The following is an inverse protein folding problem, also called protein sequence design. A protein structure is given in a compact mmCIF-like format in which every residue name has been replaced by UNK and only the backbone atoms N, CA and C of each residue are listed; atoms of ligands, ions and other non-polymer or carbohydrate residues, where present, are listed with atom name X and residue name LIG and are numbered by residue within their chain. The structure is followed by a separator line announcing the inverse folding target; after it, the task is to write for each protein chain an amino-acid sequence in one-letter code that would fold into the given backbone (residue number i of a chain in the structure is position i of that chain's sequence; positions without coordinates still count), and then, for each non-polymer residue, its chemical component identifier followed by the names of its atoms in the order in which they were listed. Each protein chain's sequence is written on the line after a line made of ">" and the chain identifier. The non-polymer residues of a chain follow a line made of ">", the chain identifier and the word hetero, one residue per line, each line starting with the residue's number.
data_IF_425260478242
#
_entry.id   IF_425260478242
#
_cell.length_a   1.000
_cell.length_b   1.000
_cell.length_c   1.000
_cell.angle_alpha   90.00
_cell.angle_beta   90.00
_cell.angle_gamma   90.00
#
_symmetry.space_group_name_H-M   'P 1'
#
loop_
_entity.id
_entity.type
_entity.pdbx_description
1 polymer ?
#
# COMPACT_ATOMS: atom_id res chain seq x y z
N UNK A 1 -15.83 -22.02 92.78
CA UNK A 1 -16.57 -21.77 94.02
C UNK A 1 -15.45 -22.27 95.04
N UNK A 2 -15.31 -21.64 95.98
CA UNK A 2 -14.53 -21.47 96.76
C UNK A 2 -13.77 -23.08 98.00
N UNK A 3 -12.89 -23.82 97.89
CA UNK A 3 -12.27 -24.64 98.83
C UNK A 3 -13.28 -24.18 100.49
N UNK A 4 -13.30 -22.83 100.76
CA UNK A 4 -13.38 -22.60 102.07
C UNK A 4 -15.04 -23.23 101.95
N UNK A 5 -15.84 -23.53 101.10
CA UNK A 5 -17.25 -23.60 101.20
C UNK A 5 -17.20 -24.97 100.99
N UNK A 6 -16.42 -25.73 100.47
CA UNK A 6 -15.96 -27.63 100.54
C UNK A 6 -16.30 -27.77 101.89
N UNK A 7 -14.83 -27.08 102.52
CA UNK A 7 -15.34 -27.97 103.84
C UNK A 7 -15.80 -27.28 105.05
N UNK A 8 -16.55 -26.50 105.00
CA UNK A 8 -18.06 -26.09 105.85
C UNK A 8 -18.76 -27.11 105.69
N UNK A 9 -19.54 -27.81 104.57
CA UNK A 9 -20.23 -28.60 104.23
C UNK A 9 -19.96 -29.67 104.41
N UNK A 10 -18.79 -30.22 104.33
CA UNK A 10 -18.06 -31.47 104.82
C UNK A 10 -17.88 -31.44 106.52
N UNK A 11 -17.77 -30.76 107.07
CA UNK A 11 -18.36 -30.93 108.76
C UNK A 11 -19.58 -30.56 109.29
N UNK A 12 -20.40 -30.26 108.35
CA UNK A 12 -21.97 -30.36 108.88
C UNK A 12 -22.23 -31.41 108.53
N UNK A 13 -22.16 -32.06 107.81
CA UNK A 13 -22.51 -33.66 107.41
C UNK A 13 -22.04 -34.82 108.31
N UNK A 14 -21.28 -35.04 108.70
CA UNK A 14 -20.37 -35.02 109.81
C UNK A 14 -21.04 -35.08 111.17
N UNK A 15 -21.12 -34.14 111.56
CA UNK A 15 -21.96 -33.62 112.72
C UNK A 15 -23.44 -34.47 112.61
N UNK A 16 -24.41 -34.47 111.69
CA UNK A 16 -25.78 -34.88 111.32
C UNK A 16 -25.78 -36.60 111.42
N UNK A 17 -24.35 -36.72 110.84
CA UNK A 17 -24.76 -38.83 110.96
C UNK A 17 -23.91 -39.08 112.22
N UNK A 18 -23.45 -38.34 113.32
CA UNK A 18 -22.84 -38.77 114.80
C UNK A 18 -24.60 -38.68 115.33
N UNK A 19 -25.73 -37.28 115.26
CA UNK A 19 -26.51 -37.71 116.11
C UNK A 19 -26.79 -38.76 116.01
N UNK A 20 -27.82 -38.93 114.55
CA UNK A 20 -28.48 -39.59 114.49
C UNK A 20 -28.11 -41.76 114.50
N UNK A 21 -26.15 -41.89 115.14
CA UNK A 21 -25.68 -42.58 115.40
C UNK A 21 -26.33 -42.53 116.88
N UNK A 22 -26.51 -41.35 117.40
CA UNK A 22 -26.45 -41.44 119.32
C UNK A 22 -27.76 -41.21 119.66
N UNK A 23 -28.38 -41.47 118.70
CA UNK A 23 -30.21 -41.50 118.69
C UNK A 23 -30.84 -43.27 119.00
N UNK A 24 -29.77 -43.78 117.95
CA UNK A 24 -30.42 -45.50 117.98
C UNK A 24 -29.26 -46.55 119.16
N UNK A 25 -29.17 -45.57 120.17
CA UNK A 25 -28.33 -46.32 121.04
C UNK A 25 -29.27 -46.74 122.16
N UNK A 26 -30.50 -45.79 122.37
CA UNK A 26 -31.39 -45.97 123.38
C UNK A 26 -33.32 -46.40 123.41
N UNK A 27 -33.04 -47.23 122.82
CA UNK A 27 -34.75 -47.80 123.05
C UNK A 27 -34.90 -49.48 122.72
N UNK A 28 -35.80 -50.16 123.52
CA UNK A 28 -35.56 -51.54 123.80
C UNK A 28 -36.12 -52.55 122.37
N UNK A 29 -35.41 -53.34 122.96
CA UNK A 29 -35.49 -54.98 121.57
C UNK A 29 -36.95 -55.37 121.42
N UNK A 30 -37.59 -54.92 120.63
CA UNK A 30 -39.05 -55.72 120.38
C UNK A 30 -39.71 -55.05 119.04
N UNK A 31 -38.99 -54.48 118.29
CA UNK A 31 -39.11 -53.68 116.97
C UNK A 31 -38.06 -54.13 115.63
N UNK A 32 -37.85 -55.14 115.70
CA UNK A 32 -36.34 -55.54 114.64
C UNK A 32 -36.52 -55.67 113.70
N UNK A 33 -37.81 -55.14 113.09
CA UNK A 33 -37.64 -55.45 111.25
C UNK A 33 -37.78 -54.08 110.07
N UNK A 34 -38.51 -52.59 110.87
CA UNK A 34 -38.41 -51.73 110.09
C UNK A 34 -36.87 -50.48 110.33
N UNK A 35 -35.58 -51.48 111.13
CA UNK A 35 -34.93 -50.80 111.72
C UNK A 35 -33.22 -51.31 110.33
N UNK A 36 -33.81 -52.29 110.01
CA UNK A 36 -32.85 -53.04 109.01
C UNK A 36 -33.12 -52.38 107.38
N UNK A 37 -34.39 -51.91 107.65
CA UNK A 37 -34.67 -51.43 106.00
C UNK A 37 -34.11 -49.76 106.54
N UNK A 38 -33.67 -48.74 107.10
CA UNK A 38 -33.56 -48.08 107.25
C UNK A 38 -31.84 -47.80 107.25
N UNK A 39 -31.36 -49.01 107.87
CA UNK A 39 -29.85 -49.54 107.52
C UNK A 39 -29.40 -49.18 105.89
N UNK A 40 -30.06 -50.29 105.12
CA UNK A 40 -30.11 -50.20 103.83
C UNK A 40 -30.62 -49.23 103.12
N UNK A 41 -31.45 -48.52 103.04
CA UNK A 41 -31.68 -47.02 103.02
C UNK A 41 -30.67 -46.19 102.75
N UNK A 42 -30.16 -45.96 104.10
CA UNK A 42 -28.84 -44.82 103.86
C UNK A 42 -27.72 -45.73 103.20
N UNK A 43 -27.31 -47.17 103.30
CA UNK A 43 -25.71 -47.34 102.71
C UNK A 43 -26.36 -47.36 101.13
N UNK A 44 -27.81 -47.30 100.48
CA UNK A 44 -27.98 -46.71 99.36
C UNK A 44 -27.67 -45.48 98.89
N UNK A 45 -28.37 -44.73 99.84
CA UNK A 45 -27.89 -43.30 99.18
C UNK A 45 -26.46 -42.57 99.34
N UNK A 46 -25.76 -43.63 100.39
CA UNK A 46 -24.13 -43.57 100.47
C UNK A 46 -23.39 -44.08 99.40
N UNK A 47 -23.79 -45.25 98.57
CA UNK A 47 -23.34 -45.72 97.71
C UNK A 47 -23.95 -44.67 96.34
N UNK A 48 -24.81 -44.47 96.35
CA UNK A 48 -25.41 -43.97 95.13
C UNK A 48 -24.37 -41.95 95.13
N UNK A 49 -24.50 -41.29 95.95
CA UNK A 49 -23.86 -40.04 96.29
C UNK A 49 -22.28 -40.32 96.14
N UNK A 50 -21.93 -41.22 96.47
CA UNK A 50 -20.19 -41.77 95.89
C UNK A 50 -19.79 -42.00 94.67
N UNK A 51 -20.96 -42.70 93.94
CA UNK A 51 -21.58 -42.97 92.33
C UNK A 51 -21.10 -41.62 91.62
N UNK A 52 -22.39 -40.98 91.97
CA UNK A 52 -22.20 -39.64 91.50
C UNK A 52 -20.91 -38.87 90.98
N UNK A 53 -20.72 -38.37 92.68
CA UNK A 53 -19.02 -37.83 92.97
C UNK A 53 -17.74 -38.28 92.21
N UNK A 54 -18.07 -39.82 92.19
CA UNK A 54 -16.92 -40.72 91.61
C UNK A 54 -16.91 -40.58 90.05
N UNK A 55 -18.01 -40.61 89.53
CA UNK A 55 -18.17 -39.73 88.13
C UNK A 55 -18.33 -38.90 87.61
N UNK A 56 -18.37 -38.03 88.51
CA UNK A 56 -17.96 -36.55 88.42
C UNK A 56 -17.14 -36.07 88.20
N UNK A 57 -15.95 -36.75 88.69
CA UNK A 57 -14.30 -36.71 89.45
C UNK A 57 -13.73 -37.06 88.04
N UNK A 58 -14.46 -38.37 87.51
CA UNK A 58 -13.75 -38.73 86.49
C UNK A 58 -14.14 -38.00 85.11
N UNK A 59 -15.50 -37.11 85.09
CA UNK A 59 -15.39 -36.45 84.12
C UNK A 59 -14.52 -35.58 83.81
N UNK A 60 -14.16 -34.60 85.17
CA UNK A 60 -13.46 -33.84 85.51
C UNK A 60 -11.92 -34.08 84.70
N UNK A 61 -11.74 -35.28 85.28
CA UNK A 61 -10.18 -35.61 85.09
C UNK A 61 -9.52 -36.04 83.59
N UNK A 62 -11.08 -36.57 83.02
CA UNK A 62 -10.55 -36.61 81.12
C UNK A 62 -10.63 -35.80 80.88
N UNK A 63 -11.76 -34.33 81.28
CA UNK A 63 -11.54 -33.38 80.64
C UNK A 63 -10.09 -32.44 80.84
N UNK A 64 -9.61 -32.91 82.11
CA UNK A 64 -8.00 -32.01 81.86
C UNK A 64 -6.67 -32.78 81.13
N UNK A 65 -7.23 -34.11 80.91
CA UNK A 65 -6.20 -35.03 80.19
C UNK A 65 -6.32 -34.76 78.41
N UNK A 66 -7.75 -34.91 78.37
CA UNK A 66 -8.25 -34.18 76.64
C UNK A 66 -7.97 -32.69 76.48
N UNK A 67 -8.02 -31.82 77.60
CA UNK A 67 -7.21 -30.62 77.05
C UNK A 67 -5.74 -30.47 76.93
N UNK A 68 -5.45 -30.92 77.71
CA UNK A 68 -3.94 -31.13 78.19
C UNK A 68 -2.92 -31.62 76.78
N UNK A 69 -3.71 -33.33 75.91
CA UNK A 69 -3.28 -33.65 75.21
C UNK A 69 -3.59 -32.41 73.79
N UNK A 70 -5.08 -32.20 73.60
CA UNK A 70 -5.51 -31.45 72.77
C UNK A 70 -4.53 -30.11 72.45
N UNK A 71 -4.24 -29.07 73.72
CA UNK A 71 -3.16 -28.14 73.76
C UNK A 71 -1.83 -28.93 73.37
N UNK A 72 -1.23 -30.07 74.18
CA UNK A 72 0.30 -30.43 73.69
C UNK A 72 0.32 -30.30 71.94
N UNK A 73 -1.01 -31.50 71.60
CA UNK A 73 -0.98 -31.46 70.01
C UNK A 73 -0.78 -30.22 69.32
N UNK A 74 -1.60 -29.08 69.58
CA UNK A 74 -1.82 -28.29 68.59
C UNK A 74 -0.67 -27.24 69.27
N UNK A 75 0.10 -27.51 69.72
CA UNK A 75 1.43 -26.66 70.10
C UNK A 75 2.46 -27.10 69.79
N UNK A 76 2.07 -28.55 69.22
CA UNK A 76 3.92 -28.94 68.01
C UNK A 76 3.63 -28.51 66.84
N UNK A 77 2.57 -28.49 66.55
CA UNK A 77 2.35 -27.94 64.84
C UNK A 77 1.96 -26.30 64.73
N UNK A 78 1.93 -25.53 65.96
CA UNK A 78 1.98 -24.09 66.10
C UNK A 78 3.81 -23.31 66.19
N UNK A 79 4.11 -22.44 64.90
CA UNK A 79 5.14 -21.71 64.86
C UNK A 79 5.39 -20.85 65.77
N UNK A 80 6.61 -21.47 66.36
CA UNK A 80 7.36 -19.98 67.69
C UNK A 80 6.37 -18.35 67.64
N UNK A 81 5.33 -18.28 67.88
CA UNK A 81 5.13 -16.86 67.77
C UNK A 81 4.77 -15.93 69.08
N UNK A 82 5.04 -15.13 69.58
CA UNK A 82 5.02 -14.68 70.85
C UNK A 82 3.77 -13.97 71.07
N UNK A 83 2.57 -14.43 70.06
CA UNK A 83 1.12 -13.66 70.26
C UNK A 83 0.51 -15.09 70.92
N UNK A 84 1.09 -16.37 71.07
CA UNK A 84 0.62 -17.78 71.15
C UNK A 84 0.81 -18.51 72.72
N UNK A 85 0.65 -17.50 73.63
CA UNK A 85 0.71 -18.17 75.32
C UNK A 85 -0.32 -19.05 75.64
N UNK A 86 -0.30 -19.66 76.10
CA UNK A 86 -0.94 -20.67 76.97
C UNK A 86 -1.93 -20.06 77.81
N UNK A 87 -3.08 -20.06 77.54
CA UNK A 87 -4.53 -19.25 79.06
C UNK A 87 -4.14 -20.32 80.31
N UNK A 88 -3.64 -19.18 81.48
CA UNK A 88 -3.27 -19.67 82.81
C UNK A 88 -4.72 -20.33 83.40
N UNK A 89 -5.70 -19.45 82.74
CA UNK A 89 -6.71 -19.91 83.68
C UNK A 89 -8.25 -20.72 82.54
N UNK A 90 -8.76 -21.67 82.96
CA UNK A 90 -9.50 -22.51 82.64
C UNK A 90 -10.84 -22.07 82.10
N UNK A 91 -11.25 -20.95 82.54
CA UNK A 91 -12.46 -20.20 81.65
C UNK A 91 -12.18 -19.38 80.10
N UNK A 92 -10.69 -18.89 80.37
CA UNK A 92 -10.54 -18.50 78.90
C UNK A 92 -9.77 -19.11 77.54
N UNK A 93 -10.26 -20.40 78.02
CA UNK A 93 -9.40 -21.32 76.79
C UNK A 93 -10.20 -21.60 75.91
N UNK A 94 -11.88 -21.10 75.74
CA UNK A 94 -12.80 -21.32 75.01
C UNK A 94 -12.66 -20.38 73.81
N UNK A 95 -12.78 -19.12 74.48
CA UNK A 95 -11.65 -17.51 74.02
C UNK A 95 -10.87 -17.71 73.07
N UNK A 96 -9.23 -18.51 73.51
CA UNK A 96 -8.34 -19.01 73.16
C UNK A 96 -8.39 -19.43 72.09
N UNK A 97 -8.83 -21.10 72.20
CA UNK A 97 -9.21 -22.21 71.03
C UNK A 97 -10.10 -21.23 69.83
N UNK A 98 -10.82 -19.87 69.94
CA UNK A 98 -11.34 -19.30 69.12
C UNK A 98 -10.48 -18.23 68.10
N UNK A 99 -9.89 -18.00 68.76
CA UNK A 99 -8.60 -16.85 68.37
C UNK A 99 -7.92 -17.78 67.09
N UNK A 100 -7.20 -18.92 68.00
CA UNK A 100 -6.50 -19.93 67.38
C UNK A 100 -7.01 -20.09 66.08
N UNK A 101 -8.12 -20.85 65.92
CA UNK A 101 -8.94 -21.09 64.81
C UNK A 101 -9.35 -20.10 63.46
N UNK A 102 -9.60 -19.18 64.22
CA UNK A 102 -10.02 -17.58 63.78
C UNK A 102 -8.60 -17.17 62.93
N UNK A 103 -7.16 -17.57 63.49
CA UNK A 103 -6.04 -17.23 63.00
C UNK A 103 -5.96 -18.25 61.75
N UNK A 104 -5.86 -19.52 61.86
CA UNK A 104 -5.46 -20.76 60.97
C UNK A 104 -6.52 -20.57 59.96
N UNK A 105 -7.94 -20.36 60.11
CA UNK A 105 -8.33 -19.76 59.13
C UNK A 105 -8.06 -18.66 58.07
N UNK A 106 -7.83 -17.83 58.35
CA UNK A 106 -7.84 -16.79 57.96
C UNK A 106 -6.17 -16.80 57.03
N UNK A 107 -5.12 -17.51 57.75
CA UNK A 107 -3.72 -18.03 57.37
C UNK A 107 -3.98 -19.13 56.54
N UNK A 108 -5.08 -20.06 56.31
CA UNK A 108 -5.35 -21.21 55.03
C UNK A 108 -6.30 -19.68 53.90
N UNK A 109 -6.84 -19.16 54.58
CA UNK A 109 -7.23 -18.50 53.45
C UNK A 109 -6.08 -17.39 52.57
N UNK A 110 -5.45 -16.64 53.13
CA UNK A 110 -4.41 -16.34 52.98
C UNK A 110 -2.87 -16.95 51.67
N UNK A 111 -3.33 -18.51 52.30
CA UNK A 111 -2.68 -19.62 51.31
C UNK A 111 -3.21 -19.85 50.03
N UNK A 112 -4.64 -19.76 50.20
CA UNK A 112 -5.64 -20.04 48.87
C UNK A 112 -5.81 -18.99 48.02
N UNK A 113 -5.82 -17.87 48.31
CA UNK A 113 -5.54 -16.29 48.02
C UNK A 113 -4.08 -16.22 46.91
N UNK A 114 -2.98 -17.17 47.71
CA UNK A 114 -1.57 -16.56 47.10
C UNK A 114 -1.41 -17.66 45.58
N UNK A 115 -2.31 -19.30 46.07
CA UNK A 115 -2.78 -20.31 45.11
C UNK A 115 -3.28 -19.53 44.26
N UNK A 116 -4.40 -18.73 44.23
CA UNK A 116 -5.03 -18.29 43.41
C UNK A 116 -4.21 -17.01 42.40
N UNK A 117 -3.40 -16.09 43.04
CA UNK A 117 -2.51 -15.39 42.40
C UNK A 117 -1.18 -16.04 41.31
N UNK A 118 -0.81 -17.18 41.91
CA UNK A 118 0.25 -17.74 41.52
C UNK A 118 -0.41 -18.51 39.65
N UNK A 119 -1.74 -19.10 40.28
CA UNK A 119 -2.42 -20.27 39.04
C UNK A 119 -2.59 -18.54 37.93
N UNK A 120 -2.88 -17.57 38.17
CA UNK A 120 -3.34 -16.33 37.72
C UNK A 120 -2.37 -15.77 36.49
N UNK A 121 -0.83 -15.45 37.68
CA UNK A 121 0.05 -15.02 37.18
C UNK A 121 0.83 -16.12 36.07
N UNK A 122 0.95 -17.03 36.25
CA UNK A 122 1.37 -18.74 35.33
C UNK A 122 0.30 -18.46 34.16
N UNK A 123 -0.96 -18.43 34.28
CA UNK A 123 -1.78 -17.97 32.98
C UNK A 123 -1.39 -16.38 31.73
N UNK A 124 -1.13 -15.78 32.64
CA UNK A 124 -0.87 -14.32 32.45
C UNK A 124 0.65 -14.31 31.65
N UNK A 125 1.66 -15.26 32.03
CA UNK A 125 3.22 -15.88 31.92
C UNK A 125 2.65 -16.40 30.59
N UNK A 126 2.13 -17.53 30.25
CA UNK A 126 1.79 -18.21 29.19
C UNK A 126 0.90 -17.57 27.87
N UNK A 127 -0.17 -16.43 28.12
CA UNK A 127 -0.79 -15.81 27.25
C UNK A 127 0.83 -14.81 26.85
N UNK A 128 1.49 -14.07 27.53
CA UNK A 128 2.58 -13.05 27.46
C UNK A 128 3.77 -14.03 26.18
N UNK A 129 3.94 -15.14 26.79
CA UNK A 129 4.82 -15.81 25.81
C UNK A 129 4.18 -16.37 24.45
N UNK A 130 3.23 -16.25 24.49
CA UNK A 130 2.87 -16.35 23.25
C UNK A 130 2.19 -15.73 22.32
N UNK A 131 1.95 -14.38 22.84
CA UNK A 131 2.00 -12.74 22.36
C UNK A 131 3.40 -12.87 21.69
N UNK A 132 4.17 -13.03 22.47
CA UNK A 132 5.87 -12.24 22.16
C UNK A 132 6.32 -13.30 21.08
N UNK A 133 5.96 -14.73 20.86
CA UNK A 133 6.37 -15.83 19.48
C UNK A 133 5.20 -15.22 18.70
N UNK A 134 4.24 -14.59 19.16
CA UNK A 134 3.40 -14.21 17.51
C UNK A 134 4.06 -12.98 17.04
N UNK A 135 4.68 -12.15 18.12
CA UNK A 135 5.22 -10.87 17.72
C UNK A 135 6.70 -11.54 17.22
N UNK A 136 7.25 -11.97 17.22
CA UNK A 136 8.53 -12.23 16.82
C UNK A 136 8.22 -12.75 14.98
N UNK A 137 7.00 -13.86 15.13
CA UNK A 137 6.66 -14.29 14.27
C UNK A 137 6.24 -13.35 12.83
N UNK A 138 5.48 -11.91 13.45
CA UNK A 138 4.73 -10.80 12.45
C UNK A 138 6.06 -10.03 12.02
N UNK A 139 7.10 -10.15 12.85
CA UNK A 139 8.51 -9.23 13.05
C UNK A 139 9.31 -9.95 11.88
N UNK A 140 9.76 -11.55 12.10
CA UNK A 140 10.04 -11.81 10.79
C UNK A 140 9.76 -12.38 9.39
N UNK A 141 8.15 -12.22 9.02
CA UNK A 141 7.38 -11.82 7.95
C UNK A 141 7.51 -10.45 7.30
N UNK A 142 7.46 -9.44 8.45
CA UNK A 142 7.64 -8.03 7.61
C UNK A 142 8.88 -7.78 7.50
N UNK A 143 10.27 -8.57 8.15
CA UNK A 143 11.86 -8.12 7.87
C UNK A 143 11.56 -9.05 6.50
N UNK A 144 11.54 -10.45 6.11
CA UNK A 144 11.24 -10.86 4.50
C UNK A 144 10.56 -10.20 3.23
N UNK A 145 9.73 -9.62 3.99
CA UNK A 145 8.32 -8.69 2.78
C UNK A 145 9.62 -7.22 2.32
N UNK A 146 10.37 -6.72 3.89
CA UNK A 146 11.30 -5.70 3.80
C UNK A 146 12.56 -6.24 3.02
N UNK A 147 13.29 -7.20 3.08
CA UNK A 147 14.33 -7.80 1.59
C UNK A 147 13.56 -7.74 0.39
N UNK A 148 12.66 -7.86 0.48
CA UNK A 148 11.97 -8.09 -1.06
C UNK A 148 11.62 -6.62 -1.58
N UNK A 149 10.89 -5.66 -0.91
CA UNK A 149 10.70 -4.25 -1.14
C UNK A 149 12.20 -3.88 -1.76
N UNK A 150 12.81 -3.39 -1.10
CA UNK A 150 14.23 -2.68 -1.02
C UNK A 150 14.76 -2.99 -2.71
N UNK A 151 14.92 -4.02 -3.26
CA UNK A 151 15.53 -4.30 -4.55
C UNK A 151 14.40 -3.25 -5.78
N UNK A 152 12.85 -3.43 -5.06
CA UNK A 152 12.15 -2.70 -6.16
C UNK A 152 12.18 -1.95 -5.93
N UNK A 153 12.05 -1.09 -5.14
CA UNK A 153 12.23 0.44 -5.05
C UNK A 153 13.46 1.26 -5.96
N UNK A 154 14.67 0.54 -5.66
CA UNK A 154 15.53 0.95 -6.61
C UNK A 154 15.59 0.51 -8.03
N UNK A 155 15.18 -0.52 -8.36
CA UNK A 155 14.49 -0.77 -9.78
C UNK A 155 13.55 0.06 -10.34
N UNK A 156 12.74 0.89 -9.58
CA UNK A 156 12.05 1.91 -10.20
C UNK A 156 12.45 2.86 -10.26
N UNK A 157 13.60 3.70 -9.68
CA UNK A 157 14.38 4.32 -9.40
C UNK A 157 15.37 4.49 -10.76
N UNK A 158 15.90 3.37 -10.83
CA UNK A 158 16.93 3.03 -12.09
C UNK A 158 15.85 3.26 -13.40
N UNK A 159 14.51 2.74 -13.49
CA UNK A 159 13.48 2.80 -14.63
C UNK A 159 13.26 4.10 -14.77
N UNK A 160 13.12 5.22 -13.73
CA UNK A 160 12.60 6.50 -14.01
C UNK A 160 14.06 7.55 -14.56
N UNK A 161 15.00 7.08 -14.33
CA UNK A 161 16.01 7.74 -14.67
C UNK A 161 16.67 7.40 -16.40
N UNK A 162 15.46 5.89 -16.69
CA UNK A 162 15.67 5.80 -18.10
C UNK A 162 14.55 6.11 -18.86
N UNK A 163 13.38 6.32 -18.26
CA UNK A 163 12.67 6.88 -18.91
C UNK A 163 12.79 8.46 -18.83
N UNK A 164 13.25 9.26 -17.86
CA UNK A 164 14.19 10.63 -17.69
C UNK A 164 14.69 11.17 -19.25
N UNK A 165 16.29 10.10 -19.52
CA UNK A 165 16.65 10.25 -20.27
C UNK A 165 16.42 10.37 -21.48
N UNK A 166 15.08 8.95 -21.71
CA UNK A 166 14.02 8.49 -23.06
C UNK A 166 13.10 9.83 -23.56
N UNK A 167 12.39 10.88 -22.30
CA UNK A 167 12.01 11.75 -22.77
C UNK A 167 12.81 12.88 -23.29
N UNK A 168 14.44 13.38 -22.52
CA UNK A 168 14.60 14.42 -22.77
C UNK A 168 15.49 14.17 -24.92
N UNK A 169 15.81 12.78 -24.85
CA UNK A 169 15.37 12.67 -26.45
C UNK A 169 14.31 13.31 -27.32
N UNK A 170 13.42 12.48 -26.63
CA UNK A 170 12.03 12.77 -27.56
C UNK A 170 12.23 14.46 -27.05
N UNK A 171 12.23 15.16 -26.40
CA UNK A 171 12.02 16.21 -26.83
C UNK A 171 13.08 16.91 -27.45
N UNK A 172 14.07 16.64 -28.01
CA UNK A 172 15.18 16.76 -28.79
C UNK A 172 14.90 16.79 -30.39
N UNK A 173 14.50 15.25 -30.55
CA UNK A 173 13.88 14.75 -31.81
C UNK A 173 12.78 15.42 -31.90
N UNK A 174 11.76 15.65 -31.03
CA UNK A 174 10.64 16.82 -31.45
C UNK A 174 11.12 18.20 -31.83
N UNK A 175 12.47 19.18 -31.22
CA UNK A 175 12.33 20.29 -31.67
C UNK A 175 12.93 20.71 -32.89
N UNK A 176 13.83 19.13 -33.28
CA UNK A 176 14.19 18.97 -34.30
C UNK A 176 13.22 18.91 -35.55
N UNK A 177 12.28 17.95 -35.10
CA UNK A 177 11.17 17.84 -36.26
C UNK A 177 10.70 18.83 -36.75
N UNK A 178 10.37 19.78 -35.31
CA UNK A 178 9.39 20.97 -35.97
C UNK A 178 10.60 22.09 -36.49
N UNK A 179 12.01 22.56 -36.33
CA UNK A 179 12.54 22.98 -36.96
C UNK A 179 12.62 22.53 -38.58
N UNK A 180 12.93 21.31 -38.92
CA UNK A 180 13.15 20.69 -40.01
C UNK A 180 11.81 20.75 -40.93
N UNK A 181 10.38 21.07 -39.87
CA UNK A 181 8.84 21.35 -40.74
C UNK A 181 8.99 22.99 -41.32
N UNK A 182 9.33 23.89 -40.49
CA UNK A 182 9.87 25.04 -40.74
C UNK A 182 10.50 25.38 -41.93
N UNK A 183 11.67 24.93 -42.17
CA UNK A 183 12.36 24.50 -43.39
C UNK A 183 11.95 24.10 -44.34
N UNK A 184 11.08 22.72 -44.17
CA UNK A 184 9.90 22.21 -45.32
C UNK A 184 8.86 23.41 -46.00
N UNK A 185 8.34 24.06 -44.95
CA UNK A 185 7.57 25.17 -45.34
C UNK A 185 7.80 26.38 -46.61
N UNK A 186 9.45 27.08 -45.84
CA UNK A 186 9.80 27.48 -46.43
C UNK A 186 10.39 27.28 -47.90
N UNK A 187 10.97 25.98 -47.75
CA UNK A 187 11.05 25.55 -49.25
C UNK A 187 9.99 25.24 -50.05
N UNK A 188 8.72 24.92 -49.62
CA UNK A 188 7.54 24.87 -50.49
C UNK A 188 7.14 26.21 -50.98
N UNK A 189 7.05 27.22 -50.07
CA UNK A 189 6.99 28.80 -50.60
C UNK A 189 7.23 29.18 -51.36
N UNK A 190 9.07 28.73 -51.63
CA UNK A 190 9.80 29.19 -52.98
C UNK A 190 9.50 28.39 -54.06
N UNK A 191 9.30 27.36 -53.78
CA UNK A 191 8.74 26.28 -54.90
C UNK A 191 7.14 26.48 -55.52
N UNK A 192 6.51 27.26 -54.74
CA UNK A 192 5.25 27.53 -55.33
C UNK A 192 5.29 29.08 -56.30
N UNK A 193 6.47 29.88 -55.82
CA UNK A 193 6.74 30.94 -56.49
C UNK A 193 7.54 30.43 -58.05
N UNK A 194 8.25 29.64 -58.24
CA UNK A 194 9.24 29.32 -59.04
C UNK A 194 8.33 28.67 -59.92
N UNK A 195 7.24 27.73 -59.25
CA UNK A 195 6.34 26.91 -60.29
C UNK A 195 5.46 28.11 -61.39
N UNK A 196 4.85 28.76 -60.43
CA UNK A 196 4.29 30.43 -60.40
C UNK A 196 4.62 30.92 -61.84
N UNK A 197 6.18 31.27 -61.55
CA UNK A 197 7.24 31.98 -62.17
C UNK A 197 7.03 31.20 -64.05
N UNK A 198 7.53 30.11 -63.54
CA UNK A 198 7.88 29.29 -64.97
C UNK A 198 6.33 29.26 -65.69
N UNK A 199 5.15 29.26 -65.19
CA UNK A 199 4.00 29.33 -65.93
C UNK A 199 3.63 30.62 -66.78
N UNK A 200 3.74 31.44 -66.32
CA UNK A 200 3.91 33.11 -66.83
C UNK A 200 4.70 33.23 -67.71
N UNK A 201 5.72 32.20 -67.92
CA UNK A 201 7.21 32.35 -68.95
C UNK A 201 6.70 31.13 -69.99
N UNK A 202 5.75 30.34 -69.82
CA UNK A 202 5.54 29.53 -71.08
C UNK A 202 4.12 30.05 -71.64
N UNK A 203 3.32 30.71 -70.88
CA UNK A 203 2.39 31.73 -71.49
C UNK A 203 2.50 32.40 -72.32
N UNK A 204 3.71 33.09 -72.10
CA UNK A 204 4.47 34.02 -72.82
C UNK A 204 5.13 33.24 -74.38
N UNK A 205 5.48 32.72 -74.22
CA UNK A 205 5.87 31.53 -75.41
C UNK A 205 4.34 30.84 -76.27
N UNK A 206 3.75 30.82 -75.20
CA UNK A 206 2.44 30.26 -76.01
C UNK A 206 1.35 31.70 -76.90
N UNK A 207 1.72 32.79 -76.40
CA UNK A 207 1.13 34.05 -77.23
C UNK A 207 2.08 34.31 -78.21
N UNK A 208 3.61 34.60 -78.02
CA UNK A 208 4.86 34.90 -78.50
C UNK A 208 4.66 33.62 -80.67
N UNK A 209 4.15 32.90 -79.61
CA UNK A 209 4.04 31.30 -81.01
C UNK A 209 2.49 31.72 -82.14
N UNK A 210 1.76 32.33 -81.24
CA UNK A 210 0.50 32.38 -81.81
C UNK A 210 0.64 33.83 -82.74
N UNK A 211 1.14 34.74 -82.67
CA UNK A 211 1.90 35.64 -83.00
C UNK A 211 2.92 35.78 -84.26
N UNK A 212 3.62 34.51 -83.90
CA UNK A 212 4.23 34.15 -85.21
C UNK A 212 3.38 33.35 -85.91
N UNK A 213 2.53 32.61 -86.11
CA UNK A 213 1.52 32.24 -86.53
C UNK A 213 0.74 33.16 -87.59
N UNK A 214 0.44 34.27 -87.02
CA UNK A 214 -0.30 35.28 -87.56
C UNK A 214 0.57 36.04 -88.75
N UNK A 215 1.95 36.61 -88.52
CA UNK A 215 2.95 36.58 -89.40
C UNK A 215 2.91 35.90 -90.92
N UNK A 216 3.60 34.94 -90.27
CA UNK A 216 3.74 33.72 -91.35
C UNK A 216 2.28 33.47 -92.57
N UNK A 217 0.88 33.69 -91.63
CA UNK A 217 0.06 33.61 -92.88
C UNK A 217 0.06 34.76 -93.93
N UNK A 218 0.38 36.22 -93.06
CA UNK A 218 0.95 37.20 -93.76
C UNK A 218 1.51 37.12 -95.21
N UNK A 219 2.61 36.71 -94.28
CA UNK A 219 4.18 35.94 -95.48
C UNK A 219 3.94 35.57 -96.45
N UNK A 220 2.77 34.01 -96.38
CA UNK A 220 2.18 33.11 -97.11
C UNK A 220 1.33 34.09 -98.43
N UNK A 221 0.32 34.87 -97.62
CA UNK A 221 -0.72 35.78 -98.75
C UNK A 221 0.15 36.54 -99.49
N UNK A 222 1.38 37.37 -99.31
CA UNK A 222 2.00 37.96 -100.03
C UNK A 222 2.84 37.14 -101.23
N UNK A 223 3.32 35.92 -100.55
CA UNK A 223 3.94 34.77 -101.08
C UNK A 223 3.37 34.42 -102.51
N UNK A 224 2.24 34.17 -101.73
CA UNK A 224 0.69 34.19 -102.39
C UNK A 224 0.36 35.19 -104.11
N UNK A 225 0.21 36.28 -103.75
CA UNK A 225 0.19 37.75 -104.53
C UNK A 225 1.31 37.60 -105.40
N UNK A 226 2.55 37.67 -104.80
CA UNK A 226 3.91 37.64 -105.81
C UNK A 226 3.90 36.90 -106.72
N UNK A 227 3.54 34.98 -106.24
CA UNK A 227 3.39 34.40 -107.49
C UNK A 227 2.29 34.30 -108.54
N UNK A 228 1.29 35.36 -108.32
CA UNK A 228 0.26 35.67 -109.43
C UNK A 228 0.52 37.02 -110.18
N UNK A 229 1.24 37.49 -109.74
CA UNK A 229 2.01 38.62 -110.38
C UNK A 229 3.17 37.98 -111.37
N UNK A 230 3.39 37.54 -110.50
CA UNK A 230 5.05 37.53 -111.78
C UNK A 230 4.26 36.21 -113.22
N UNK A 231 3.19 35.10 -112.53
CA UNK A 231 2.43 34.43 -113.69
C UNK A 231 1.75 35.91 -114.32
N UNK A 232 1.56 36.70 -114.50
CA UNK A 232 0.87 37.73 -114.82
C UNK A 232 1.76 38.23 -115.93
N UNK A 233 2.69 38.66 -115.42
CA UNK A 233 3.63 39.40 -116.19
C UNK A 233 4.40 38.11 -116.89
N UNK A 234 4.44 37.04 -116.85
CA UNK A 234 4.94 36.11 -117.69
C UNK A 234 3.80 35.90 -118.91
N UNK A 235 2.68 36.21 -119.09
CA UNK A 235 1.76 35.96 -119.77
C UNK A 235 2.06 36.81 -120.66
N UNK A 236 2.41 38.18 -120.00
CA UNK A 236 2.59 39.50 -120.67
C UNK A 236 3.76 39.43 -121.61
N UNK A 237 4.44 39.20 -121.09
CA UNK A 237 5.80 38.90 -121.99
C UNK A 237 6.26 38.25 -122.83
N UNK A 238 4.95 37.00 -122.72
CA UNK A 238 4.82 35.81 -123.85
C UNK A 238 4.05 36.66 -125.10
N UNK A 239 3.22 37.04 -124.99
CA UNK A 239 2.26 38.44 -125.66
C UNK A 239 3.02 39.18 -126.41
N UNK A 240 4.25 39.69 -125.83
CA UNK A 240 5.09 40.86 -126.24
C UNK A 240 6.19 40.39 -127.49
N UNK A 241 6.24 38.88 -127.71
CA UNK A 241 6.90 38.20 -128.01
C UNK A 241 8.31 37.78 -128.16
N UNK A 242 9.36 38.33 -129.23
CA UNK A 242 10.57 38.24 -128.95
C UNK A 242 11.46 40.12 -127.98
N UNK A 243 10.15 40.53 -128.29
CA UNK A 243 10.68 41.97 -127.38
C UNK A 243 10.38 41.83 -125.75
N UNK A 244 9.90 40.49 -124.83
CA UNK A 244 9.07 40.51 -123.95
C UNK A 244 10.33 38.96 -123.46
N UNK A 245 11.71 38.58 -124.23
CA UNK A 245 12.16 37.38 -124.03
C UNK A 245 13.27 37.37 -122.30
N UNK A 246 13.13 38.79 -122.20
CA UNK A 246 13.69 39.13 -120.82
C UNK A 246 13.29 39.51 -120.05
N UNK A 247 12.43 39.72 -119.91
CA UNK A 247 11.18 40.35 -119.11
C UNK A 247 10.83 38.81 -118.72
N UNK A 248 10.35 37.88 -119.56
CA UNK A 248 10.14 36.05 -119.13
C UNK A 248 10.72 35.72 -118.01
N UNK A 249 11.82 35.79 -118.20
CA UNK A 249 13.05 35.05 -117.87
C UNK A 249 13.14 35.69 -116.44
N UNK A 250 12.85 37.16 -116.17
CA UNK A 250 12.54 37.87 -114.97
C UNK A 250 11.16 37.07 -114.33
N UNK A 251 10.23 37.19 -114.97
CA UNK A 251 8.88 36.81 -114.27
C UNK A 251 9.13 35.28 -113.91
N UNK A 252 9.72 34.50 -114.16
CA UNK A 252 9.74 33.01 -114.34
C UNK A 252 10.64 32.74 -112.78
N UNK A 253 11.59 33.34 -112.91
CA UNK A 253 12.81 33.89 -111.37
C UNK A 253 11.84 34.26 -110.16
N UNK A 254 10.96 35.18 -110.30
CA UNK A 254 10.40 35.94 -109.05
C UNK A 254 9.16 34.88 -108.99
N UNK A 255 8.83 34.17 -110.10
CA UNK A 255 7.72 32.89 -109.82
C UNK A 255 8.43 31.71 -108.95
N UNK A 256 9.49 31.53 -108.90
CA UNK A 256 9.97 30.35 -108.48
C UNK A 256 10.63 30.95 -107.30
N UNK A 257 11.05 32.27 -106.84
CA UNK A 257 10.87 32.71 -106.01
C UNK A 257 9.81 33.14 -104.55
N UNK A 258 8.84 33.31 -105.24
CA UNK A 258 7.47 33.03 -104.38
C UNK A 258 7.17 31.81 -104.10
N UNK A 259 7.58 30.56 -104.96
CA UNK A 259 7.30 29.21 -104.86
C UNK A 259 8.19 29.17 -103.42
N UNK A 260 9.70 29.29 -103.72
CA UNK A 260 10.25 28.61 -102.35
C UNK A 260 9.72 29.53 -101.27
N UNK A 261 8.76 30.57 -101.13
CA UNK A 261 9.11 31.32 -100.13
C UNK A 261 7.85 30.94 -99.80
N UNK A 262 6.72 30.84 -99.95
CA UNK A 262 5.46 29.63 -99.95
C UNK A 262 5.85 28.76 -99.35
N UNK A 263 7.35 27.43 -100.04
CA UNK A 263 7.70 25.88 -99.20
C UNK A 263 7.93 26.43 -97.61
N UNK A 264 8.63 27.59 -98.02
CA UNK A 264 9.32 27.45 -96.46
C UNK A 264 8.71 28.16 -95.22
N UNK A 265 7.74 29.12 -95.82
CA UNK A 265 6.57 29.48 -94.90
C UNK A 265 5.88 28.09 -94.21
N UNK A 266 5.33 27.46 -95.01
CA UNK A 266 4.39 26.04 -94.94
C UNK A 266 5.47 25.25 -93.80
N UNK A 267 6.80 24.75 -94.01
CA UNK A 267 7.66 24.39 -93.05
C UNK A 267 8.18 25.09 -92.17
N UNK A 268 8.17 26.44 -91.79
CA UNK A 268 8.00 27.10 -90.49
C UNK A 268 6.35 26.71 -89.65
N UNK A 269 5.12 27.04 -90.82
CA UNK A 269 4.00 27.05 -89.67
C UNK A 269 3.62 25.68 -89.38
N UNK A 270 4.61 23.96 -89.85
CA UNK A 270 4.62 22.67 -89.01
C UNK A 270 5.54 22.94 -87.77
N UNK A 271 6.82 23.71 -87.85
CA UNK A 271 7.37 24.07 -86.60
C UNK A 271 7.18 24.51 -85.52
N UNK A 272 6.01 25.46 -86.05
CA UNK A 272 5.44 26.71 -84.79
C UNK A 272 4.08 25.57 -84.39
N UNK A 273 3.19 24.70 -85.45
CA UNK A 273 2.10 24.33 -84.44
C UNK A 273 2.62 22.93 -83.98
N UNK A 274 4.28 22.19 -83.66
CA UNK A 274 4.73 21.37 -83.17
C UNK A 274 5.16 22.33 -81.75
N UNK A 275 5.77 23.41 -81.64
CA UNK A 275 6.10 24.42 -80.63
C UNK A 275 4.75 24.50 -80.01
N UNK A 276 3.65 25.01 -80.62
CA UNK A 276 2.51 25.22 -79.49
C UNK A 276 1.69 23.78 -79.16
N UNK A 277 2.15 22.91 -79.28
CA UNK A 277 1.32 21.45 -78.65
C UNK A 277 2.44 21.19 -77.70
N UNK A 278 3.82 21.46 -78.10
CA UNK A 278 4.61 21.16 -76.91
C UNK A 278 4.41 22.30 -75.54
N UNK A 279 4.28 23.40 -76.23
CA UNK A 279 3.60 24.94 -75.20
C UNK A 279 1.80 23.95 -74.06
N UNK A 280 1.65 23.45 -75.10
CA UNK A 280 0.05 23.21 -74.24
C UNK A 280 0.27 21.78 -73.29
N UNK A 281 1.37 20.91 -73.65
CA UNK A 281 1.56 19.91 -72.89
C UNK A 281 2.48 20.06 -71.87
N UNK A 282 3.23 21.77 -71.78
CA UNK A 282 3.90 21.96 -70.87
C UNK A 282 2.98 22.52 -69.78
N UNK A 283 1.99 23.56 -69.98
CA UNK A 283 1.04 24.09 -69.37
C UNK A 283 0.23 23.00 -68.77
N UNK A 284 0.04 22.58 -69.08
CA UNK A 284 -1.17 20.95 -68.41
C UNK A 284 -0.21 20.60 -67.27
N UNK A 285 1.55 20.10 -67.65
CA UNK A 285 2.04 19.45 -66.26
C UNK A 285 2.48 20.43 -65.64
N UNK A 286 2.37 22.00 -65.36
CA UNK A 286 2.72 22.88 -64.73
C UNK A 286 1.21 23.01 -63.78
N UNK A 287 0.14 22.87 -64.47
CA UNK A 287 -0.83 23.12 -63.52
C UNK A 287 -0.87 21.69 -62.58
N UNK A 288 -0.39 20.15 -63.05
CA UNK A 288 -0.71 19.26 -62.22
C UNK A 288 0.56 19.25 -61.29
N UNK A 289 1.76 20.34 -61.67
CA UNK A 289 2.62 20.42 -60.55
C UNK A 289 1.98 21.47 -59.30
N UNK A 290 1.61 22.31 -59.70
CA UNK A 290 0.50 23.83 -59.13
C UNK A 290 -0.47 22.83 -57.67
N UNK A 291 -1.32 21.44 -58.49
CA UNK A 291 -1.75 20.87 -57.30
C UNK A 291 -1.05 20.20 -56.39
N UNK A 292 0.00 19.62 -57.20
CA UNK A 292 0.68 18.88 -56.46
C UNK A 292 1.50 19.43 -55.18
N UNK A 293 1.74 20.85 -55.26
CA UNK A 293 2.60 21.35 -54.60
C UNK A 293 1.33 22.09 -53.41
N UNK A 294 0.05 22.45 -53.37
CA UNK A 294 -0.45 22.71 -52.79
C UNK A 294 -1.16 21.36 -51.85
N UNK A 295 -0.96 20.34 -52.20
CA UNK A 295 -1.46 18.85 -51.59
C UNK A 295 -0.27 18.52 -50.51
N UNK A 296 0.97 19.04 -51.16
CA UNK A 296 1.88 19.13 -50.30
C UNK A 296 2.26 20.14 -48.82
N UNK A 297 1.85 21.13 -49.37
CA UNK A 297 1.83 22.22 -48.28
C UNK A 297 0.54 21.57 -47.11
N UNK A 298 -0.68 21.42 -47.70
CA UNK A 298 -1.76 20.92 -46.99
C UNK A 298 -0.71 19.54 -45.72
N UNK A 299 -0.27 18.95 -46.49
CA UNK A 299 0.38 17.66 -45.66
C UNK A 299 1.03 18.27 -44.83
N UNK A 300 1.93 19.23 -45.17
CA UNK A 300 3.12 19.55 -43.96
C UNK A 300 2.32 20.39 -43.33
N UNK A 301 1.35 21.41 -43.35
CA UNK A 301 0.56 21.70 -42.21
C UNK A 301 0.02 20.71 -41.50
N UNK A 302 -0.92 20.11 -41.78
CA UNK A 302 -1.22 18.55 -40.62
C UNK A 302 -0.22 17.64 -39.63
N UNK A 303 0.85 17.49 -40.54
CA UNK A 303 2.12 17.28 -40.38
C UNK A 303 2.60 18.27 -38.84
N UNK A 304 2.35 19.65 -39.23
CA UNK A 304 3.24 20.09 -38.05
C UNK A 304 1.91 20.23 -36.98
N UNK A 305 0.71 20.50 -37.15
CA UNK A 305 -0.38 20.13 -35.79
C UNK A 305 0.06 19.19 -34.99
N UNK A 306 0.06 17.65 -35.85
CA UNK A 306 0.14 16.58 -35.30
C UNK A 306 1.79 16.69 -34.32
N UNK A 307 2.67 17.03 -35.10
CA UNK A 307 3.88 17.19 -34.02
C UNK A 307 3.76 18.14 -33.13
N UNK A 308 3.25 19.19 -33.15
CA UNK A 308 2.92 20.10 -31.93
C UNK A 308 2.24 19.68 -31.10
N UNK A 309 1.07 18.82 -31.33
CA UNK A 309 0.92 18.03 -30.06
C UNK A 309 1.19 16.80 -29.43
N UNK A 310 2.27 16.09 -30.31
CA UNK A 310 3.17 15.49 -29.53
C UNK A 310 4.21 15.97 -28.94
N UNK A 311 4.88 17.40 -28.55
CA UNK A 311 5.52 18.40 -28.38
C UNK A 311 5.35 18.52 -26.98
N UNK A 312 3.33 18.77 -27.31
CA UNK A 312 2.81 19.27 -25.76
C UNK A 312 2.72 17.50 -24.60
N UNK A 313 1.85 16.58 -25.51
CA UNK A 313 2.36 15.44 -24.83
C UNK A 313 3.77 14.59 -24.10
N UNK A 314 4.56 15.02 -24.79
CA UNK A 314 6.44 14.41 -24.17
C UNK A 314 6.89 15.80 -23.37
N UNK A 315 6.17 17.06 -22.81
CA UNK A 315 6.42 18.12 -22.53
C UNK A 315 5.67 17.31 -21.07
N UNK A 316 4.37 17.24 -21.04
CA UNK A 316 3.66 16.41 -19.71
C UNK A 316 3.81 15.33 -19.25
N UNK A 317 4.38 14.19 -20.00
CA UNK A 317 5.27 13.04 -20.08
C UNK A 317 6.93 13.38 -18.76
N UNK A 318 7.57 14.50 -19.66
CA UNK A 318 8.48 14.96 -18.54
C UNK A 318 8.01 15.59 -17.35
N UNK A 319 6.96 16.29 -16.97
CA UNK A 319 6.61 16.59 -15.66
C UNK A 319 6.07 15.61 -15.04
N UNK A 320 4.99 14.33 -15.65
CA UNK A 320 5.09 13.48 -14.65
C UNK A 320 6.02 12.53 -14.49
N UNK A 321 7.41 12.27 -14.98
CA UNK A 321 8.70 11.92 -14.57
C UNK A 321 9.12 12.54 -13.46
N UNK A 322 9.71 13.64 -13.54
CA UNK A 322 10.24 14.59 -12.28
C UNK A 322 9.15 14.37 -11.33
N UNK A 323 8.02 14.48 -10.99
CA UNK A 323 7.08 14.37 -10.13
C UNK A 323 6.98 12.56 -9.64
N UNK A 324 7.20 11.70 -10.45
CA UNK A 324 7.48 10.63 -9.78
C UNK A 324 8.91 10.09 -9.50
N UNK A 325 9.86 10.67 -9.81
CA UNK A 325 11.33 11.11 -9.03
C UNK A 325 11.31 11.72 -7.99
N UNK A 326 10.52 12.48 -7.77
CA UNK A 326 10.18 13.51 -6.40
C UNK A 326 9.80 12.38 -5.26
N UNK A 327 8.75 10.80 -5.61
CA UNK A 327 7.72 10.72 -4.94
C UNK A 327 8.98 9.39 -4.51
N UNK A 328 9.52 8.94 -5.23
CA UNK A 328 10.26 7.89 -5.19
C UNK A 328 11.85 8.25 -4.28
N UNK A 329 12.46 9.42 -4.13
CA UNK A 329 12.99 10.05 -3.37
C UNK A 329 12.05 9.85 -1.70
N UNK A 330 11.00 10.24 -1.65
CA UNK A 330 10.08 10.22 -0.32
C UNK A 330 9.90 8.57 -0.09
N UNK A 331 9.38 7.93 -1.01
CA UNK A 331 9.53 5.92 -0.65
C UNK A 331 11.21 5.47 0.06
N UNK A 332 12.05 5.95 -0.62
CA UNK A 332 13.76 5.96 -0.11
C UNK A 332 13.55 6.09 1.03
N UNK A 333 13.57 7.29 1.71
CA UNK A 333 13.71 7.61 2.75
C UNK A 333 12.78 7.37 3.86
N UNK A 334 11.11 6.45 3.71
CA UNK A 334 10.54 5.79 4.26
C UNK A 334 10.94 4.76 4.54
N UNK A 335 11.48 3.74 3.47
CA UNK A 335 12.26 2.63 3.35
C UNK A 335 13.17 2.90 4.57
N UNK A 336 14.18 3.49 4.74
CA UNK A 336 14.72 3.31 5.58
C UNK A 336 14.45 3.76 7.02
N UNK A 337 13.68 4.71 7.21
CA UNK A 337 13.13 4.95 8.60
C UNK A 337 12.52 3.62 9.53
N UNK A 338 11.58 3.04 8.29
CA UNK A 338 10.46 1.50 8.97
C UNK A 338 11.83 0.42 9.11
N UNK A 339 12.85 0.62 8.22
CA UNK A 339 13.95 -0.48 8.46
C UNK A 339 14.78 -0.41 9.85
N UNK A 340 14.66 0.78 10.55
CA UNK A 340 15.16 1.97 11.80
C UNK A 340 14.25 1.51 12.86
N UNK A 341 12.78 1.26 12.61
CA UNK A 341 11.67 1.47 13.39
C UNK A 341 11.98 -0.41 13.57
N UNK A 342 12.06 -1.37 12.50
CA UNK A 342 11.75 -2.95 12.72
C UNK A 342 12.94 -3.02 13.16
N UNK A 343 14.07 -2.87 13.04
CA UNK A 343 15.56 -3.14 14.19
C UNK A 343 15.41 -2.69 15.66
N UNK A 344 15.18 -1.76 15.84
CA UNK A 344 14.56 -1.40 17.39
C UNK A 344 13.38 -2.33 17.81
N UNK A 345 12.17 -2.64 17.33
CA UNK A 345 11.06 -3.32 17.55
C UNK A 345 11.90 -5.07 17.59
N UNK A 346 12.55 -5.54 17.01
CA UNK A 346 13.55 -7.00 17.03
C UNK A 346 13.67 -6.71 18.30
N UNK A 347 14.81 -5.84 18.53
CA UNK A 347 15.58 -5.92 20.33
C UNK A 347 14.32 -5.77 21.11
N UNK A 348 13.61 -5.33 21.08
CA UNK A 348 12.32 -4.86 22.02
C UNK A 348 11.51 -6.65 22.40
N UNK A 349 11.20 -7.29 21.32
CA UNK A 349 10.77 -8.46 21.05
C UNK A 349 11.82 -9.60 22.00
N UNK A 350 12.96 -9.66 21.67
CA UNK A 350 14.20 -10.43 21.67
C UNK A 350 13.85 -10.06 23.66
N UNK A 351 14.19 -8.95 23.98
CA UNK A 351 14.03 -8.62 25.44
C UNK A 351 13.18 -8.95 26.15
N UNK A 352 11.60 -8.67 25.81
CA UNK A 352 10.52 -9.53 26.07
C UNK A 352 10.48 -10.69 26.08
N UNK A 353 10.95 -11.26 25.21
CA UNK A 353 10.86 -13.38 25.15
C UNK A 353 12.32 -13.18 26.81
N UNK A 354 12.86 -12.94 26.85
CA UNK A 354 14.26 -13.21 27.76
C UNK A 354 13.24 -12.34 29.06
N UNK A 355 12.83 -11.74 29.07
CA UNK A 355 11.71 -11.65 30.13
C UNK A 355 11.05 -12.34 30.78
N UNK A 356 10.02 -12.51 29.56
CA UNK A 356 9.04 -13.26 30.03
C UNK A 356 9.33 -15.16 30.15
N UNK A 357 10.41 -15.90 29.84
CA UNK A 357 10.91 -17.07 30.11
C UNK A 357 11.23 -16.77 31.71
N UNK A 358 12.27 -15.98 32.16
CA UNK A 358 12.82 -15.58 33.19
C UNK A 358 11.75 -15.69 34.06
N UNK A 359 10.61 -14.81 33.92
CA UNK A 359 9.68 -14.75 34.57
C UNK A 359 8.69 -15.91 34.80
N UNK A 360 8.92 -16.98 33.99
CA UNK A 360 8.07 -18.27 34.06
C UNK A 360 9.23 -19.55 34.83
N UNK A 361 10.64 -18.88 34.68
CA UNK A 361 11.46 -19.75 35.30
C UNK A 361 11.50 -19.79 37.25
N UNK A 362 11.18 -18.21 37.46
CA UNK A 362 10.88 -17.95 38.62
C UNK A 362 9.64 -18.19 39.52
N UNK A 363 8.63 -18.22 39.01
CA UNK A 363 7.11 -18.72 38.89
C UNK A 363 7.28 -20.40 39.58
N UNK A 364 7.68 -21.32 38.64
CA UNK A 364 8.31 -22.85 38.34
C UNK A 364 8.73 -22.82 39.64
#
# INVERSE_FOLDING_TARGET
>A
MNVRQKVWFTGLMIAEICIAIALTISLNWTDSMPMLANLILVWLLTALAMFFTFNYLKKGHQQHQFFQLLADKLTQHLPDSPHFTLPTKTDDFPLWVDRVVHKLISSKQEDRDIATVDTTLQSNIDALLQIVNKQEQDLSDILKHRQHSAPLIQGVAANTDIITQKVGILVDDSNQGQHNLQLAESVLQELTHQVSSTADVIKQLSNNSEQISSVLDVIRSIADQTNLLALNAAIEAARAGEQGRGFAVVADEVRNLASKTQQSTQDIQVMIEGLQKGVSEAVHNIDDSVRSVQNTVELTNKTGESLAETCTEVNEINRLVNENSAKQIDIGKLAVEVNERLQYLNERTLEAKSLSTQLQETIA
#
